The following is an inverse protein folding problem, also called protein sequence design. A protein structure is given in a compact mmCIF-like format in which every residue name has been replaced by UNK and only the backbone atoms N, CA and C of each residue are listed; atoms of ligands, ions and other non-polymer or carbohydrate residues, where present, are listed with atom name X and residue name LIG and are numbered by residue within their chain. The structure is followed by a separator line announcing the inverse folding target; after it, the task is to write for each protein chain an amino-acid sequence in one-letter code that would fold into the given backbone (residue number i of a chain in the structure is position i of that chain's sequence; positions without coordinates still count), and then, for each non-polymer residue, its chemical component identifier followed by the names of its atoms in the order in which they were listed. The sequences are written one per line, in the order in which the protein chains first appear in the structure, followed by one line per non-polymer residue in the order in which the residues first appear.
data_IF_433582622580
#
_entry.id   IF_433582622580
#
_cell.length_a   1.000
_cell.length_b   1.000
_cell.length_c   1.000
_cell.angle_alpha   90.00
_cell.angle_beta   90.00
_cell.angle_gamma   90.00
#
_symmetry.space_group_name_H-M   'P 1'
#
loop_
_entity.id
_entity.type
_entity.pdbx_description
1 polymer ?
#
# COMPACT_ATOMS: atom_id res chain seq x y z
N UNK A 1 4.28 -8.48 20.95
CA UNK A 1 3.10 -8.54 20.79
C UNK A 1 2.28 -8.60 19.41
N UNK A 2 1.29 -9.49 18.89
CA UNK A 2 0.97 -8.93 17.48
C UNK A 2 0.01 -7.71 17.44
N UNK A 3 0.59 -6.95 16.23
CA UNK A 3 -0.08 -5.89 16.03
C UNK A 3 -1.63 -6.11 15.58
N UNK A 4 -2.90 -5.34 15.50
CA UNK A 4 -3.60 -4.89 15.12
C UNK A 4 -3.38 -4.56 13.87
N UNK A 5 -3.93 -4.87 12.34
CA UNK A 5 -3.45 -4.50 11.33
C UNK A 5 -5.07 -3.96 10.88
N UNK A 6 -5.30 -2.92 9.80
CA UNK A 6 -6.08 -2.40 8.89
C UNK A 6 -5.33 -2.11 7.74
N UNK A 7 -5.77 -3.13 6.36
CA UNK A 7 -5.22 -3.18 5.42
C UNK A 7 -5.76 -2.44 4.74
N UNK A 8 -5.14 -1.35 3.30
CA UNK A 8 -6.33 -0.70 2.54
C UNK A 8 -5.29 -0.79 0.87
N UNK A 9 -6.38 -1.10 0.17
CA UNK A 9 -5.56 -2.06 -1.41
C UNK A 9 -6.65 -2.06 -2.47
N UNK A 10 -6.27 -2.29 -3.52
CA UNK A 10 -7.46 -2.68 -4.29
C UNK A 10 -6.76 -3.84 -5.74
N UNK A 11 -5.69 -3.51 -6.41
CA UNK A 11 -5.15 -4.20 -7.17
C UNK A 11 -4.71 -5.43 -7.04
N UNK A 12 -4.36 -6.06 -7.95
CA UNK A 12 -3.69 -7.11 -7.94
C UNK A 12 -2.01 -7.23 -7.16
N UNK A 13 -1.41 -6.35 -6.75
CA UNK A 13 -0.60 -5.97 -6.84
C UNK A 13 -0.17 -5.91 -5.32
N UNK A 14 -1.47 -5.39 -4.79
CA UNK A 14 -1.53 -5.64 -2.93
C UNK A 14 -1.95 -7.16 -2.29
N UNK A 15 -2.44 -8.23 -3.29
CA UNK A 15 -2.97 -9.30 -2.64
C UNK A 15 -2.02 -10.11 -2.24
N UNK A 16 -0.58 -10.39 -2.53
CA UNK A 16 0.86 -11.18 -2.30
C UNK A 16 0.82 -10.71 -0.78
N UNK A 17 0.99 -8.84 -0.88
CA UNK A 17 1.16 -8.21 0.76
C UNK A 17 0.15 -8.38 1.98
N UNK A 18 -1.21 -8.79 1.31
CA UNK A 18 -2.19 -8.79 2.28
C UNK A 18 -2.11 -10.40 2.78
N UNK A 19 -2.05 -11.17 1.68
CA UNK A 19 -1.74 -12.66 2.12
C UNK A 19 -1.13 -12.80 3.02
N UNK A 20 0.61 -12.24 3.25
CA UNK A 20 1.46 -12.23 3.50
C UNK A 20 1.53 -11.77 5.01
N UNK A 21 0.64 -10.59 5.18
CA UNK A 21 0.42 -10.50 6.58
C UNK A 21 -0.87 -11.08 6.96
N UNK A 22 -1.21 -11.77 6.58
CA UNK A 22 -2.52 -12.34 7.12
C UNK A 22 -2.09 -14.29 7.60
N UNK A 23 -1.27 -14.53 6.89
CA UNK A 23 -0.51 -15.57 7.42
C UNK A 23 0.76 -15.32 8.36
N UNK A 24 0.54 -14.21 8.78
CA UNK A 24 2.03 -13.82 9.64
C UNK A 24 0.94 -14.42 11.11
N UNK A 25 1.96 -13.82 12.21
CA UNK A 25 1.37 -13.72 13.96
C UNK A 25 0.49 -12.38 13.93
N UNK A 26 0.55 -11.75 13.02
CA UNK A 26 -0.67 -10.16 13.32
C UNK A 26 -1.78 -10.27 13.28
N UNK A 27 -2.54 -9.57 13.59
CA UNK A 27 -4.05 -9.69 13.30
C UNK A 27 -4.72 -8.71 11.99
N UNK A 28 -5.31 -9.55 11.05
CA UNK A 28 -5.84 -8.39 10.32
C UNK A 28 -7.38 -8.27 10.60
N UNK A 29 -7.55 -6.58 11.42
CA UNK A 29 -9.09 -6.43 11.50
C UNK A 29 -10.16 -6.26 10.83
N UNK A 30 -9.65 -5.20 9.64
CA UNK A 30 -10.74 -5.13 8.74
C UNK A 30 -9.92 -4.81 7.53
N UNK A 31 -10.57 -4.67 6.33
CA UNK A 31 -9.49 -4.57 4.78
C UNK A 31 -10.25 -3.71 4.13
N UNK A 32 -9.67 -2.64 3.66
CA UNK A 32 -10.21 -1.89 2.52
C UNK A 32 -10.40 -2.05 1.37
N UNK A 33 -11.14 -1.57 0.41
CA UNK A 33 -11.10 -1.90 -1.11
C UNK A 33 -12.17 -0.78 -1.79
N UNK A 34 -11.36 -0.10 -2.94
CA UNK A 34 -12.65 0.11 -3.82
C UNK A 34 -13.43 -0.71 -4.23
N UNK A 35 -14.93 0.27 -4.22
CA UNK A 35 -16.59 -0.35 -4.79
C UNK A 35 -16.27 -0.93 -5.77
N UNK A 36 -16.91 -1.97 -6.07
CA UNK A 36 -16.68 -2.90 -7.36
C UNK A 36 -17.17 -2.16 -9.02
N UNK A 37 -16.55 -2.20 -9.89
CA UNK A 37 -16.73 -1.13 -10.78
C UNK A 37 -17.39 -1.87 -12.13
N UNK A 38 -18.34 -1.02 -12.87
CA UNK A 38 -18.89 -1.75 -14.05
C UNK A 38 -17.16 -1.78 -15.26
N UNK A 39 -16.81 -2.76 -15.67
CA UNK A 39 -16.01 -3.00 -16.77
C UNK A 39 -16.12 -3.54 -17.66
N UNK A 40 -15.66 -2.98 -19.14
CA UNK A 40 -15.75 -3.63 -20.65
C UNK A 40 -16.99 -3.18 -20.99
N UNK A 41 -17.46 -3.53 -22.00
CA UNK A 41 -18.45 -2.96 -23.40
C UNK A 41 -19.62 -3.84 -22.70
N UNK A 42 -19.69 -4.78 -21.72
CA UNK A 42 -20.79 -5.17 -21.16
C UNK A 42 -20.86 -5.29 -19.77
N UNK A 43 -20.58 -3.83 -19.29
CA UNK A 43 -21.12 -3.22 -17.99
C UNK A 43 -21.10 -4.81 -17.01
N UNK A 44 -20.14 -5.58 -17.00
CA UNK A 44 -20.01 -6.53 -15.98
C UNK A 44 -19.49 -5.80 -14.88
N UNK A 45 -20.18 -6.35 -13.26
CA UNK A 45 -19.30 -5.61 -11.86
C UNK A 45 -18.75 -6.41 -11.58
N UNK A 46 -17.07 -5.72 -11.73
CA UNK A 46 -15.83 -6.76 -11.31
C UNK A 46 -14.90 -5.63 -10.11
N UNK A 47 -15.47 -6.93 -9.11
CA UNK A 47 -14.76 -6.91 -7.16
C UNK A 47 -13.59 -7.17 -7.79
N UNK A 48 -12.92 -6.14 -7.23
CA UNK A 48 -11.32 -5.71 -7.20
C UNK A 48 -10.44 -7.23 -6.46
N UNK A 49 -9.02 -7.20 -6.65
CA UNK A 49 -8.66 -8.63 -6.55
C UNK A 49 -8.86 -9.00 -4.73
N UNK A 50 -8.37 -8.13 -4.14
CA UNK A 50 -8.31 -8.03 -2.41
C UNK A 50 -9.99 -8.14 -2.30
N UNK A 51 -10.73 -7.97 -2.65
CA UNK A 51 -11.86 -8.35 -2.81
C UNK A 51 -12.56 -10.39 -2.69
N UNK A 52 -11.81 -10.35 -4.00
CA UNK A 52 -12.15 -11.64 -3.95
C UNK A 52 -11.55 -12.87 -2.61
N UNK A 53 -10.14 -12.06 -2.60
CA UNK A 53 -8.81 -12.66 -1.16
C UNK A 53 -9.70 -12.73 0.10
N UNK A 54 -10.29 -11.53 0.20
CA UNK A 54 -11.48 -11.05 1.66
C UNK A 54 -12.66 -12.21 1.97
N UNK A 55 -13.36 -12.52 0.33
CA UNK A 55 -14.44 -13.11 0.69
C UNK A 55 -13.80 -14.86 0.88
N UNK A 56 -12.77 -15.04 -0.20
CA UNK A 56 -12.56 -16.42 0.14
C UNK A 56 -11.94 -16.51 1.73
N UNK A 57 -11.06 -16.01 2.48
CA UNK A 57 -10.74 -15.75 3.74
C UNK A 57 -11.79 -15.38 4.70
N UNK A 58 -13.11 -14.93 4.29
CA UNK A 58 -13.66 -14.52 5.00
C UNK A 58 -13.34 -13.14 6.35
N UNK A 59 -12.58 -12.48 5.40
CA UNK A 59 -12.14 -11.14 6.23
C UNK A 59 -13.05 -10.43 6.23
N UNK A 60 -13.56 -9.19 7.64
CA UNK A 60 -14.54 -8.16 7.10
C UNK A 60 -13.44 -6.88 6.23
N UNK A 61 -14.49 -6.64 5.48
CA UNK A 61 -14.39 -6.09 4.10
C UNK A 61 -15.57 -4.94 4.12
N UNK A 62 -14.56 -3.64 4.09
CA UNK A 62 -15.41 -2.06 3.57
C UNK A 62 -14.71 -1.97 2.07
N UNK A 63 -15.63 -1.10 1.63
CA UNK A 63 -15.87 -0.66 0.33
C UNK A 63 -16.54 0.78 -0.08
N UNK A 64 -15.80 1.85 0.80
CA UNK A 64 -16.21 3.28 0.76
C UNK A 64 -15.74 3.87 -0.66
N UNK A 65 -16.71 4.85 -1.31
CA UNK A 65 -16.15 5.93 -2.11
C UNK A 65 -15.48 6.63 -1.94
N UNK A 66 -15.47 6.78 -0.80
CA UNK A 66 -14.23 8.18 0.18
C UNK A 66 -14.01 7.65 1.58
N UNK A 67 -13.12 8.02 2.37
CA UNK A 67 -12.58 8.44 3.67
C UNK A 67 -13.51 8.73 4.40
N UNK A 68 -14.60 9.10 4.56
CA UNK A 68 -15.43 10.55 5.01
C UNK A 68 -15.67 10.05 6.88
N UNK A 69 -16.02 11.10 7.44
CA UNK A 69 -16.42 11.06 8.86
C UNK A 69 -16.80 9.61 9.36
N UNK A 70 -17.48 9.36 9.11
CA UNK A 70 -17.80 7.68 9.21
C UNK A 70 -17.24 6.74 9.17
N UNK A 71 -16.54 6.09 8.32
CA UNK A 71 -15.14 5.92 8.09
C UNK A 71 -13.68 5.67 9.08
N UNK A 72 -13.57 7.76 8.86
CA UNK A 72 -12.68 7.78 10.10
C UNK A 72 -12.82 7.10 11.81
N UNK A 73 -14.15 7.33 12.19
CA UNK A 73 -14.64 7.05 13.27
C UNK A 73 -14.81 5.64 13.44
N UNK A 74 -15.00 4.59 12.38
CA UNK A 74 -14.91 3.59 12.55
C UNK A 74 -13.59 2.95 12.63
N UNK A 75 -12.55 3.44 11.81
CA UNK A 75 -11.09 3.21 12.18
C UNK A 75 -10.53 3.19 13.24
N UNK A 76 -10.78 4.65 13.94
CA UNK A 76 -10.93 4.99 15.60
C UNK A 76 -11.25 3.87 16.69
N UNK A 77 -12.39 3.68 16.45
CA UNK A 77 -13.05 2.94 17.44
C UNK A 77 -12.38 1.14 16.92
N UNK A 78 -11.55 1.06 16.05
CA UNK A 78 -11.06 -0.75 15.49
C UNK A 78 -9.69 -0.19 16.49
N UNK A 79 -8.64 0.87 16.55
CA UNK A 79 -8.31 1.47 17.06
C UNK A 79 -7.28 0.54 16.64
N UNK A 80 -6.45 0.66 15.32
CA UNK A 80 -5.19 -0.55 14.82
C UNK A 80 -4.40 0.20 14.98
N UNK A 81 -3.04 -0.92 15.45
CA UNK A 81 -1.77 -0.17 15.75
C UNK A 81 -1.08 0.38 14.40
N UNK A 82 -1.47 -0.39 13.27
CA UNK A 82 -1.10 0.34 12.02
C UNK A 82 -1.91 0.18 10.77
N UNK A 83 -2.22 0.71 9.96
CA UNK A 83 -3.05 0.93 8.76
C UNK A 83 -2.10 0.98 7.91
N UNK A 84 -2.05 -0.08 6.67
CA UNK A 84 -0.83 -0.36 5.80
C UNK A 84 -1.92 -0.37 4.72
N UNK A 85 -1.57 0.46 3.57
CA UNK A 85 -2.10 1.44 2.25
C UNK A 85 -0.96 0.80 1.26
N UNK A 86 -1.66 -0.31 0.46
CA UNK A 86 -1.78 -0.58 -0.47
C UNK A 86 -1.53 -0.31 -1.86
N UNK A 87 -1.51 1.17 -2.74
CA UNK A 87 -2.44 1.09 -4.23
C UNK A 87 -3.59 1.34 -4.07
N UNK A 88 -4.14 1.56 -2.96
CA UNK A 88 -5.46 1.93 -2.36
C UNK A 88 -6.63 2.91 -3.26
N UNK A 89 -6.40 3.77 -3.82
CA UNK A 89 -6.52 5.24 -4.29
C UNK A 89 -7.43 5.68 -3.99
N UNK A 90 -7.50 6.04 -3.08
CA UNK A 90 -8.90 6.58 -2.19
C UNK A 90 -7.58 7.36 -1.37
N UNK A 91 -8.12 9.03 -1.44
CA UNK A 91 -7.28 10.05 -0.13
C UNK A 91 -7.41 9.71 0.99
N UNK A 92 -6.61 9.47 1.95
CA UNK A 92 -6.81 9.76 3.77
C UNK A 92 -6.96 10.90 4.32
N UNK A 93 -8.11 11.27 4.67
CA UNK A 93 -7.78 13.07 5.38
C UNK A 93 -6.99 12.95 6.02
N UNK A 94 -6.83 14.56 6.32
CA UNK A 94 -5.45 15.17 7.42
C UNK A 94 -6.10 14.67 8.38
N UNK A 95 -7.37 14.58 9.05
CA UNK A 95 -7.64 13.76 10.41
C UNK A 95 -7.69 12.84 10.71
N UNK A 96 -7.82 12.06 9.88
CA UNK A 96 -6.91 10.62 10.24
C UNK A 96 -5.96 10.45 10.25
N UNK A 97 -5.05 11.03 9.47
CA UNK A 97 -3.79 10.96 9.81
C UNK A 97 -2.93 11.44 10.86
N UNK A 98 -3.72 12.40 11.83
CA UNK A 98 -3.24 12.76 12.93
C UNK A 98 -3.82 12.08 14.22
N UNK A 99 -4.27 10.96 14.09
CA UNK A 99 -4.48 10.03 15.36
C UNK A 99 -3.26 9.29 15.44
N UNK A 100 -2.77 10.11 16.95
CA UNK A 100 -1.55 9.94 17.36
C UNK A 100 -1.25 8.27 17.82
N UNK A 101 -2.21 7.16 18.10
CA UNK A 101 -2.30 5.49 18.40
C UNK A 101 -2.09 4.76 17.11
N UNK A 102 -2.12 5.48 16.10
CA UNK A 102 -2.15 4.77 14.57
C UNK A 102 -0.95 5.20 13.79
N UNK A 103 -0.31 4.20 13.38
CA UNK A 103 0.76 4.37 12.61
C UNK A 103 0.49 4.23 11.02
N UNK A 104 0.37 4.83 10.07
CA UNK A 104 0.18 4.74 8.65
C UNK A 104 1.15 5.02 7.63
N UNK A 105 1.31 3.62 6.99
CA UNK A 105 2.31 3.19 6.19
C UNK A 105 1.81 3.15 5.01
N UNK A 106 2.70 3.19 3.87
CA UNK A 106 2.33 3.30 2.31
C UNK A 106 3.36 2.46 2.04
N UNK A 107 3.02 1.34 1.54
CA UNK A 107 3.94 0.48 0.49
C UNK A 107 3.88 1.52 -1.27
N UNK A 108 5.11 1.81 -1.47
CA UNK A 108 5.02 2.96 -2.60
C UNK A 108 5.48 1.50 -4.03
N UNK A 109 5.40 1.86 -4.87
CA UNK A 109 6.26 0.85 -6.17
C UNK A 109 7.07 1.90 -6.95
N UNK A 110 8.22 2.58 -6.34
CA UNK A 110 9.27 2.92 -6.72
C UNK A 110 10.62 3.46 -5.39
N UNK A 111 11.46 3.67 -6.32
CA UNK A 111 12.45 4.54 -5.24
C UNK A 111 12.40 5.28 -4.85
N UNK A 112 11.73 6.15 -4.15
CA UNK A 112 11.63 7.64 -3.46
C UNK A 112 12.66 8.41 -3.07
N UNK A 113 12.38 9.56 -3.45
CA UNK A 113 11.51 10.33 -3.86
C UNK A 113 11.42 10.17 -5.24
N UNK A 114 11.81 9.31 -6.42
CA UNK A 114 11.66 8.89 -8.13
C UNK A 114 10.01 8.92 -8.00
N UNK A 115 9.10 9.18 -9.06
CA UNK A 115 8.35 8.50 -9.67
C UNK A 115 7.09 8.33 -8.42
N UNK A 116 6.62 10.05 -7.51
CA UNK A 116 5.72 10.11 -6.76
C UNK A 116 4.60 9.73 -7.38
N UNK A 117 3.14 9.16 -6.83
CA UNK A 117 1.99 9.34 -7.71
C UNK A 117 1.39 7.76 -7.75
N UNK A 118 0.66 7.99 -8.96
CA UNK A 118 -0.13 7.01 -9.02
C UNK A 118 0.13 5.35 -10.58
N UNK A 119 1.09 5.64 -10.79
CA UNK A 119 1.56 4.83 -11.91
C UNK A 119 3.07 4.35 -12.00
N UNK A 120 3.70 4.40 -10.61
CA UNK A 120 5.32 4.45 -11.15
C UNK A 120 6.17 3.40 -11.48
N UNK A 121 5.18 2.09 -11.35
CA UNK A 121 5.75 0.93 -12.59
C UNK A 121 5.81 0.74 -14.17
N UNK A 122 4.60 2.13 -14.51
CA UNK A 122 4.59 1.85 -16.06
C UNK A 122 5.30 3.01 -16.35
N UNK A 123 5.38 3.91 -15.66
CA UNK A 123 6.64 5.02 -15.90
C UNK A 123 8.10 4.61 -15.64
N UNK A 124 8.55 3.98 -14.98
CA UNK A 124 9.67 3.71 -14.63
C UNK A 124 10.34 2.68 -16.22
N UNK A 125 9.43 1.83 -17.16
CA UNK A 125 9.19 1.07 -17.80
C UNK A 125 9.82 1.93 -19.34
N UNK A 126 8.36 3.10 -19.07
CA UNK A 126 7.90 3.81 -20.28
C UNK A 126 9.39 4.96 -20.36
N UNK A 127 10.21 5.40 -19.11
CA UNK A 127 11.37 5.98 -18.66
C UNK A 127 12.71 5.18 -18.94
N UNK A 128 12.78 3.32 -19.89
CA UNK A 128 13.83 3.11 -19.69
C UNK A 128 14.62 2.76 -18.60
N UNK A 129 13.79 3.14 -17.23
CA UNK A 129 14.60 2.92 -16.10
C UNK A 129 15.39 1.42 -15.81
N UNK A 130 16.95 1.78 -15.37
CA UNK A 130 17.34 0.24 -15.08
C UNK A 130 16.88 -0.20 -14.22
N UNK A 131 16.85 0.56 -12.80
CA UNK A 131 16.36 0.21 -11.64
C UNK A 131 15.06 0.38 -11.31
N UNK A 132 13.72 0.16 -10.65
CA UNK A 132 13.14 0.31 -9.41
C UNK A 132 13.26 -0.12 -7.83
N UNK A 133 11.82 -0.09 -7.48
CA UNK A 133 12.01 -0.71 -6.38
C UNK A 133 10.24 -0.51 -5.52
N UNK A 134 10.86 -0.99 -4.28
CA UNK A 134 9.67 -0.80 -3.30
C UNK A 134 10.50 0.24 -2.24
N UNK A 135 9.59 1.06 -1.69
CA UNK A 135 9.65 2.10 -0.41
C UNK A 135 8.22 1.86 0.36
N UNK A 136 9.34 1.38 1.68
CA UNK A 136 8.14 1.63 2.73
C UNK A 136 8.50 2.96 3.65
N UNK A 137 7.03 3.92 3.50
CA UNK A 137 7.16 5.32 3.90
C UNK A 137 5.95 5.70 4.73
N UNK A 138 6.09 6.53 5.75
CA UNK A 138 4.84 6.84 6.59
C UNK A 138 4.09 8.01 5.56
N UNK A 139 2.72 7.95 5.69
CA UNK A 139 1.69 8.11 5.19
C UNK A 139 1.48 10.19 5.66
N UNK A 140 1.63 10.98 4.76
CA UNK A 140 1.40 12.55 4.69
C UNK A 140 0.26 12.88 4.06
N UNK A 141 -0.06 14.16 4.32
CA UNK A 141 -1.10 15.15 3.08
C UNK A 141 -0.94 14.84 1.90
N UNK A 142 0.64 15.48 1.96
CA UNK A 142 1.44 15.20 0.56
C UNK A 142 1.88 14.48 0.08
N UNK A 143 0.89 13.95 -1.19
CA UNK A 143 1.27 12.96 -2.08
C UNK A 143 2.80 12.37 -2.58
N UNK A 144 2.57 11.21 -1.73
CA UNK A 144 4.01 10.04 -1.51
C UNK A 144 5.07 11.16 -0.93
N UNK A 145 4.93 12.16 -0.63
CA UNK A 145 6.12 12.75 0.23
C UNK A 145 6.59 12.90 1.41
N UNK A 146 5.99 11.64 1.83
CA UNK A 146 6.29 11.52 3.31
C UNK A 146 7.83 10.69 4.21
N UNK A 147 8.43 10.83 4.90
CA UNK A 147 9.35 10.11 5.22
C UNK A 147 9.71 8.19 4.84
N UNK A 148 10.82 8.01 5.10
CA UNK A 148 10.97 6.72 3.93
C UNK A 148 11.69 5.99 5.17
N UNK A 149 10.81 4.81 5.64
CA UNK A 149 11.76 3.78 6.45
C UNK A 149 12.77 2.69 6.11
N UNK A 150 12.36 2.23 4.66
CA UNK A 150 12.84 1.36 4.20
C UNK A 150 12.85 1.39 2.50
N UNK A 151 13.83 0.82 1.86
CA UNK A 151 13.98 0.82 0.61
C UNK A 151 14.08 -0.97 -0.10
N UNK A 152 14.14 -0.98 -0.93
CA UNK A 152 14.43 -1.98 -1.94
C UNK A 152 14.95 -2.12 -3.58
N UNK A 153 15.75 -2.25 -3.96
CA UNK A 153 15.90 -2.10 -5.63
C UNK A 153 16.03 -3.51 -6.50
N UNK A 154 15.21 -3.03 -7.61
CA UNK A 154 14.81 -4.16 -8.31
C UNK A 154 15.49 -3.67 -9.78
N UNK A 155 16.37 -4.47 -10.22
CA UNK A 155 16.08 -4.27 -11.75
C UNK A 155 15.72 -4.43 -13.07
N UNK A 156 15.43 -3.73 -13.76
CA UNK A 156 14.37 -4.00 -14.69
C UNK A 156 15.57 -4.34 -16.22
N UNK A 157 14.49 -5.28 -16.59
CA UNK A 157 15.99 -5.31 -17.94
C UNK A 157 14.83 -4.81 -19.17
N UNK A 158 15.64 -4.92 -20.28
CA UNK A 158 15.51 -4.53 -21.77
C UNK A 158 13.90 -5.12 -22.14
N UNK A 159 13.66 -6.13 -22.04
CA UNK A 159 12.25 -7.19 -22.26
C UNK A 159 11.58 -6.95 -21.10
N UNK A 160 11.84 -6.24 -20.02
CA UNK A 160 10.94 -6.36 -18.68
C UNK A 160 9.40 -5.46 -19.31
N UNK A 161 8.33 -6.76 -19.42
CA UNK A 161 6.82 -5.76 -19.43
C UNK A 161 6.75 -5.51 -18.02
N UNK A 162 5.24 -5.01 -18.33
CA UNK A 162 4.29 -4.54 -16.97
C UNK A 162 3.81 -5.55 -15.80
N UNK A 163 3.74 -6.65 -16.40
CA UNK A 163 3.00 -7.74 -16.07
C UNK A 163 4.43 -8.64 -14.59
N UNK A 164 5.84 -8.53 -15.33
CA UNK A 164 6.70 -9.30 -14.85
C UNK A 164 7.09 -8.16 -14.07
N UNK A 165 6.92 -7.04 -14.12
CA UNK A 165 8.09 -6.27 -13.06
C UNK A 165 7.10 -6.01 -11.75
N UNK A 166 5.86 -5.85 -12.13
CA UNK A 166 4.85 -5.37 -11.16
C UNK A 166 4.84 -6.64 -9.95
N UNK A 167 5.06 -7.84 -10.86
CA UNK A 167 4.73 -9.45 -9.67
C UNK A 167 6.13 -9.62 -8.80
N UNK A 168 7.12 -9.14 -9.68
CA UNK A 168 8.52 -9.16 -9.11
C UNK A 168 8.76 -8.29 -7.60
N UNK A 169 7.48 -7.08 -8.03
CA UNK A 169 8.01 -5.66 -7.56
C UNK A 169 6.42 -6.16 -6.04
N UNK A 170 5.75 -6.67 -6.32
CA UNK A 170 4.81 -7.65 -5.49
C UNK A 170 5.26 -8.23 -4.09
N UNK A 171 6.00 -9.62 -4.97
CA UNK A 171 6.46 -10.22 -4.60
C UNK A 171 7.93 -9.59 -3.41
N UNK A 172 8.92 -8.99 -3.72
CA UNK A 172 9.46 -8.01 -2.63
C UNK A 172 9.07 -7.35 -1.83
N UNK A 173 7.63 -6.69 -2.33
CA UNK A 173 7.23 -5.70 -1.07
C UNK A 173 6.17 -6.85 0.11
N UNK A 174 5.86 -8.09 -0.45
CA UNK A 174 5.50 -9.10 0.74
C UNK A 174 6.61 -9.33 1.28
N UNK A 175 7.74 -9.86 1.42
CA UNK A 175 8.53 -10.14 1.81
C UNK A 175 9.08 -8.98 3.01
N UNK A 176 9.33 -7.80 2.23
CA UNK A 176 9.16 -6.20 3.17
C UNK A 176 8.53 -5.93 4.04
N UNK A 177 7.35 -6.31 3.87
CA UNK A 177 6.33 -5.72 4.53
C UNK A 177 6.47 -6.95 6.45
N UNK A 178 6.61 -7.71 6.31
CA UNK A 178 6.90 -8.44 7.38
C UNK A 178 7.82 -8.14 8.35
N UNK A 179 9.33 -7.82 7.51
CA UNK A 179 10.70 -6.77 8.38
C UNK A 179 10.23 -5.72 8.59
N UNK A 180 9.02 -4.79 7.96
CA UNK A 180 8.19 -3.75 8.34
C UNK A 180 7.52 -3.58 9.87
N UNK A 181 6.55 -5.17 9.95
CA UNK A 181 5.77 -5.24 10.92
C UNK A 181 6.58 -5.61 12.48
N UNK A 182 7.88 -6.30 12.09
CA UNK A 182 8.68 -6.65 13.24
C UNK A 182 9.36 -5.17 13.19
N UNK A 183 9.69 -4.49 13.57
CA UNK A 183 10.20 -2.99 13.02
C UNK A 183 9.30 -2.20 14.13
N UNK A 184 7.75 -1.73 13.44
CA UNK A 184 6.88 -1.40 14.25
C UNK A 184 6.49 -1.96 15.59
N UNK A 185 6.57 -3.13 15.54
CA UNK A 185 6.05 -3.88 16.76
C UNK A 185 6.68 -3.72 17.65
N UNK A 186 8.32 -3.35 18.06
CA UNK A 186 9.50 -3.20 18.69
C UNK A 186 9.67 -2.05 18.84
N UNK A 187 8.75 -1.12 18.19
CA UNK A 187 9.02 1.23 18.00
C UNK A 187 10.34 1.01 17.72
N UNK A 188 10.83 -0.08 16.57
CA UNK A 188 12.54 0.52 16.14
C UNK A 188 11.87 1.14 15.19
N UNK A 189 11.40 1.58 14.14
CA UNK A 189 11.11 2.56 12.91
C UNK A 189 12.05 4.10 13.05
N UNK A 190 12.52 3.83 12.18
CA UNK A 190 13.23 5.22 11.91
C UNK A 190 13.10 5.75 10.79
N UNK A 191 13.26 6.71 10.49
CA UNK A 191 12.37 7.20 9.21
C UNK A 191 13.77 8.16 8.89
N UNK A 192 13.55 8.78 7.49
CA UNK A 192 14.63 9.96 6.41
C UNK A 192 13.99 10.59 5.70
N UNK A 193 13.94 11.73 5.78
CA UNK A 193 12.84 12.38 4.97
C UNK A 193 13.70 12.50 3.40
N UNK A 194 12.66 12.78 2.47
CA UNK A 194 12.87 12.48 1.08
C UNK A 194 13.62 13.96 0.64
N UNK A 195 14.93 13.71 -0.26
CA UNK A 195 15.10 14.82 -0.88
C UNK A 195 14.45 15.63 -1.83
N UNK A 196 13.83 16.48 -1.68
CA UNK A 196 12.94 17.37 -2.81
C UNK A 196 13.28 17.64 -3.77
N UNK A 197 14.10 17.97 -3.94
CA UNK A 197 15.40 18.55 -5.35
C UNK A 197 15.31 17.10 -6.16
N UNK A 198 15.25 15.71 -5.95
CA UNK A 198 15.40 14.93 -6.44
C UNK A 198 13.96 13.89 -6.76
N UNK A 199 12.67 14.53 -6.26
CA UNK A 199 11.35 13.97 -6.32
C UNK A 199 11.08 14.63 -7.93
N UNK A 200 10.62 13.31 -8.22
CA UNK A 200 9.68 13.34 -9.91
C UNK A 200 8.89 12.43 -9.71
N UNK A 201 7.48 12.57 -10.72
CA UNK A 201 5.89 12.30 -10.46
C UNK A 201 6.04 11.19 -11.56
N UNK A 202 5.02 10.01 -10.99
CA UNK A 202 4.88 9.39 -12.24
C UNK A 202 2.82 9.16 -12.92
#
# INVERSE_FOLDING_TARGET
MALNIIFMGTPEFAVPILKKIYDSEHIVKEVYTKPPKKKNRGQKIEISPINKFCDDKKIKIRRPTSIDREECENIKNINPDVVIVVAYGIILPKELLTIKNIKFINIHASLLPKLRGAAPIQRAIMNLDKETGISIMKIIPRLDAGPVMMKSKIKIFKDTNYLELSKKMSDLASKMIIETLNILENNQEKFTNQNETEATYA
#
